data_IF_328808711444
#
_entry.id   IF_328808711444
#
_cell.length_a   1.000
_cell.length_b   1.000
_cell.length_c   1.000
_cell.angle_alpha   90.00
_cell.angle_beta   90.00
_cell.angle_gamma   90.00
#
_symmetry.space_group_name_H-M   'P 1'
#
loop_
_entity.id
_entity.type
_entity.pdbx_description
1 polymer ?
#
# COMPACT_ATOMS: atom_id res chain seq x y z
N UNK A 1 9.12 14.12 -23.13
CA UNK A 1 8.41 12.87 -22.93
C UNK A 1 7.00 13.54 -22.45
N UNK A 2 5.97 13.55 -23.01
CA UNK A 2 4.49 13.72 -22.21
C UNK A 2 3.79 12.94 -21.09
N UNK A 3 3.67 13.64 -20.43
CA UNK A 3 3.18 12.75 -19.15
C UNK A 3 1.50 12.37 -19.70
N UNK A 4 1.62 11.14 -19.54
CA UNK A 4 0.55 10.48 -19.71
C UNK A 4 -0.97 10.62 -18.82
N UNK A 5 -1.69 11.47 -19.81
CA UNK A 5 -2.75 11.99 -18.73
C UNK A 5 -3.93 9.89 -18.02
N UNK A 6 -4.51 10.25 -17.08
CA UNK A 6 -5.22 9.45 -15.96
C UNK A 6 -5.97 8.33 -17.34
N UNK A 7 -6.71 9.17 -18.65
CA UNK A 7 -7.55 8.67 -18.89
C UNK A 7 -6.66 7.56 -20.00
N UNK A 8 -5.17 7.88 -20.48
CA UNK A 8 -4.41 7.12 -20.98
C UNK A 8 -4.11 6.44 -20.68
N UNK A 9 -3.68 6.16 -19.23
CA UNK A 9 -3.07 5.02 -18.34
C UNK A 9 -4.59 4.07 -18.17
N UNK A 10 -5.75 4.05 -17.80
CA UNK A 10 -6.82 3.31 -18.14
C UNK A 10 -6.83 2.73 -19.44
N UNK A 11 -6.78 3.52 -20.33
CA UNK A 11 -7.06 2.16 -21.73
C UNK A 11 -5.82 1.59 -21.57
N UNK A 12 -4.55 1.92 -21.45
CA UNK A 12 -3.50 0.82 -21.29
C UNK A 12 -3.61 -0.09 -20.56
N UNK A 13 -4.05 -0.04 -19.31
CA UNK A 13 -4.37 -1.24 -18.05
C UNK A 13 -5.53 -1.34 -18.34
N UNK A 14 -6.66 -1.35 -18.90
CA UNK A 14 -7.48 -2.44 -20.31
C UNK A 14 -6.95 -3.50 -21.06
N UNK A 15 -6.33 -2.75 -21.77
CA UNK A 15 -5.24 -3.71 -22.91
C UNK A 15 -4.44 -4.46 -21.86
N UNK A 16 -3.60 -4.19 -20.97
CA UNK A 16 -3.01 -5.12 -20.07
C UNK A 16 -4.19 -6.08 -19.49
N UNK A 17 -5.11 -5.95 -18.59
CA UNK A 17 -5.69 -6.90 -18.40
C UNK A 17 -6.14 -7.84 -19.34
N UNK A 18 -6.69 -7.42 -20.28
CA UNK A 18 -7.20 -7.76 -21.61
C UNK A 18 -6.30 -9.01 -22.04
N UNK A 19 -5.53 -9.08 -21.54
CA UNK A 19 -4.12 -10.33 -21.78
C UNK A 19 -4.41 -11.36 -20.48
N UNK A 20 -5.11 -11.11 -19.76
CA UNK A 20 -5.34 -12.07 -18.67
C UNK A 20 -4.18 -12.56 -17.77
N UNK A 21 -3.23 -11.29 -17.20
CA UNK A 21 -2.13 -11.40 -16.69
C UNK A 21 -2.74 -12.28 -15.05
N UNK A 22 -1.68 -13.37 -14.96
CA UNK A 22 -1.12 -13.72 -13.62
C UNK A 22 -0.76 -12.97 -12.55
N UNK A 23 -1.80 -12.01 -11.66
CA UNK A 23 -1.63 -11.23 -10.56
C UNK A 23 -1.49 -12.39 -9.30
N UNK A 24 -0.54 -12.19 -8.37
CA UNK A 24 -0.58 -12.31 -7.15
C UNK A 24 -0.21 -11.24 -6.21
N UNK A 25 -1.28 -10.99 -5.12
CA UNK A 25 -1.28 -10.14 -3.65
C UNK A 25 -0.73 -10.78 -3.13
N UNK A 26 0.74 -10.60 -2.39
CA UNK A 26 1.50 -11.07 -1.59
C UNK A 26 1.24 -9.85 -0.26
N UNK A 27 -0.30 -10.02 -0.28
CA UNK A 27 -0.65 -9.31 1.05
C UNK A 27 -1.82 -9.81 1.77
N UNK A 28 -1.99 -9.69 3.38
CA UNK A 28 -3.19 -10.37 4.00
C UNK A 28 -4.16 -9.26 4.68
N UNK A 29 -3.35 -7.93 3.92
CA UNK A 29 -4.57 -6.10 4.61
C UNK A 29 -5.26 -6.82 3.58
N UNK A 30 -6.37 -6.02 4.60
CA UNK A 30 -8.19 -6.34 4.17
C UNK A 30 -8.24 -4.76 3.01
N UNK A 31 -7.54 -3.82 3.12
CA UNK A 31 -7.97 -2.25 2.32
C UNK A 31 -7.32 -2.75 1.10
N UNK A 32 -6.01 -3.63 1.05
CA UNK A 32 -5.27 -3.85 -0.11
C UNK A 32 -6.48 -5.08 -1.00
N UNK A 33 -6.93 -6.01 -0.33
CA UNK A 33 -7.73 -6.85 -0.61
C UNK A 33 -8.94 -5.95 -1.72
N UNK A 34 -9.45 -4.82 -0.62
CA UNK A 34 -10.32 -4.20 -1.03
C UNK A 34 -10.19 -3.53 -2.28
N UNK A 35 -9.31 -2.96 -2.35
CA UNK A 35 -8.50 -2.15 -3.61
C UNK A 35 -8.60 -3.07 -4.77
N UNK A 36 -7.91 -4.34 -4.56
CA UNK A 36 -7.44 -4.88 -5.63
C UNK A 36 -9.32 -5.69 -6.02
N UNK A 37 -10.14 -5.72 -5.50
CA UNK A 37 -11.50 -6.12 -5.76
C UNK A 37 -11.95 -4.91 -6.37
N UNK A 38 -12.04 -3.40 -6.33
CA UNK A 38 -12.53 -2.28 -7.44
C UNK A 38 -11.89 -2.37 -8.03
N UNK A 39 -10.15 -2.74 -7.99
CA UNK A 39 -9.82 -2.80 -9.44
C UNK A 39 -10.05 -4.24 -10.55
N UNK A 40 -10.97 -5.12 -10.04
CA UNK A 40 -11.75 -6.32 -10.56
C UNK A 40 -13.01 -6.21 -10.85
N UNK A 41 -13.58 -5.03 -10.35
CA UNK A 41 -14.36 -4.97 -10.45
C UNK A 41 -14.94 -3.67 -11.79
N UNK A 42 -13.66 -2.96 -11.68
CA UNK A 42 -13.46 -1.90 -12.68
C UNK A 42 -13.17 -2.15 -14.09
N UNK A 43 -12.43 -2.84 -14.10
CA UNK A 43 -11.41 -3.17 -15.07
C UNK A 43 -11.19 -4.91 -15.73
N UNK A 44 -12.16 -5.70 -15.04
CA UNK A 44 -11.92 -7.60 -15.05
C UNK A 44 -11.14 -7.63 -14.60
N UNK A 45 -9.95 -7.17 -13.40
CA UNK A 45 -8.78 -7.76 -13.38
C UNK A 45 -8.74 -8.80 -12.42
N UNK A 46 -7.97 -9.96 -12.37
CA UNK A 46 -7.90 -11.33 -11.81
C UNK A 46 -6.69 -11.48 -11.24
N UNK A 47 -6.76 -11.60 -9.95
CA UNK A 47 -6.02 -12.04 -8.97
C UNK A 47 -5.89 -12.92 -8.03
N UNK A 48 -4.93 -13.69 -7.70
CA UNK A 48 -5.33 -14.18 -6.03
C UNK A 48 -4.18 -14.27 -5.06
N UNK A 49 -4.44 -14.46 -3.86
CA UNK A 49 -3.68 -14.01 -2.39
C UNK A 49 -2.99 -15.23 -2.52
N UNK A 50 -1.52 -14.70 -2.08
CA UNK A 50 -0.77 -15.92 -1.76
C UNK A 50 0.96 -14.98 -1.26
N UNK A 51 0.64 -15.86 0.15
CA UNK A 51 1.80 -14.72 1.36
C UNK A 51 2.55 -16.12 1.82
N UNK A 52 3.86 -15.14 2.25
CA UNK A 52 4.43 -16.25 2.88
C UNK A 52 5.00 -14.96 4.51
N UNK A 53 4.90 -15.30 5.31
CA UNK A 53 5.31 -14.68 6.55
C UNK A 53 6.57 -13.79 6.71
N UNK A 54 6.67 -13.12 7.16
CA UNK A 54 8.50 -12.49 7.61
C UNK A 54 8.30 -11.85 8.87
N UNK A 55 9.57 -11.96 9.28
CA UNK A 55 10.09 -11.23 10.61
C UNK A 55 10.09 -9.41 10.43
N UNK A 56 8.75 -8.87 9.77
CA UNK A 56 9.07 -7.35 10.11
C UNK A 56 9.99 -6.76 10.86
N UNK A 57 10.08 -7.00 12.36
CA UNK A 57 10.49 -6.71 13.49
C UNK A 57 12.04 -6.41 13.27
N UNK A 58 12.73 -7.28 12.27
CA UNK A 58 13.80 -7.15 12.16
C UNK A 58 14.23 -5.89 10.81
N UNK A 59 13.42 -5.65 9.96
CA UNK A 59 13.93 -4.98 9.29
C UNK A 59 13.30 -3.07 9.75
N UNK A 60 14.60 -2.59 10.04
CA UNK A 60 14.31 -1.06 10.40
C UNK A 60 14.99 -0.16 9.85
N UNK A 61 14.42 1.06 9.38
CA UNK A 61 15.34 2.21 8.95
C UNK A 61 14.38 3.92 9.32
N UNK A 62 15.28 4.37 9.62
CA UNK A 62 14.48 5.84 10.37
C UNK A 62 13.81 6.34 9.30
N UNK A 63 14.13 6.66 7.63
CA UNK A 63 13.75 6.84 7.03
C UNK A 63 12.02 6.33 6.32
N UNK A 64 11.36 6.95 6.52
CA UNK A 64 9.88 6.02 6.12
C UNK A 64 10.08 5.39 5.15
N UNK A 65 10.48 5.99 3.76
CA UNK A 65 10.81 5.68 2.66
C UNK A 65 11.47 4.44 2.04
N UNK A 66 12.45 4.57 2.73
CA UNK A 66 13.60 3.54 2.57
C UNK A 66 12.62 2.12 3.55
N UNK A 67 11.94 2.42 4.93
CA UNK A 67 11.19 1.57 5.92
C UNK A 67 10.45 0.47 4.96
N UNK A 68 9.72 0.85 3.86
CA UNK A 68 8.32 0.31 3.02
C UNK A 68 8.76 -0.04 2.14
N UNK A 69 9.91 0.38 1.35
CA UNK A 69 10.33 -0.23 0.06
C UNK A 69 11.36 -1.16 0.64
N UNK A 70 12.21 -1.64 2.03
CA UNK A 70 12.47 -2.49 1.96
C UNK A 70 11.79 -3.87 2.49
N UNK A 71 10.75 -2.90 3.39
CA UNK A 71 9.79 -3.79 4.04
C UNK A 71 9.11 -4.44 2.76
N UNK A 72 8.68 -4.08 2.32
CA UNK A 72 7.88 -4.68 0.23
C UNK A 72 8.23 -5.42 -0.45
N UNK A 73 9.97 -5.05 -0.73
CA UNK A 73 10.84 -5.97 -1.14
C UNK A 73 11.08 -7.47 -0.41
N UNK A 74 11.40 -7.17 0.54
CA UNK A 74 11.80 -8.63 1.82
C UNK A 74 10.23 -9.57 1.29
N UNK A 75 8.67 -8.98 2.02
CA UNK A 75 7.73 -9.26 1.61
C UNK A 75 7.63 -10.29 0.14
N UNK A 76 8.28 -9.50 -0.79
CA UNK A 76 8.11 -10.43 -2.51
C UNK A 76 9.28 -11.55 -2.21
N UNK A 77 10.52 -11.35 -1.68
CA UNK A 77 11.01 -12.46 -1.56
C UNK A 77 10.49 -13.52 -0.97
N UNK A 78 10.33 -13.51 -0.02
CA UNK A 78 9.89 -15.12 0.77
C UNK A 78 8.86 -15.15 0.48
N UNK A 79 7.86 -14.27 -0.50
CA UNK A 79 6.82 -14.87 -0.63
C UNK A 79 6.76 -15.61 -1.86
N UNK A 80 7.59 -14.94 -3.03
CA UNK A 80 8.07 -15.54 -4.35
C UNK A 80 8.89 -16.65 -4.13
N UNK A 81 9.80 -16.89 -3.49
CA UNK A 81 10.72 -18.25 -2.54
C UNK A 81 9.65 -19.46 -2.34
N UNK A 82 8.68 -19.02 -1.04
CA UNK A 82 7.93 -19.95 -0.86
C UNK A 82 7.00 -20.09 -1.94
N UNK A 83 6.58 -19.45 -2.80
CA UNK A 83 5.61 -19.51 -3.86
C UNK A 83 6.29 -20.71 -4.84
N UNK A 84 7.07 -20.01 -5.55
CA UNK A 84 8.20 -21.17 -6.79
C UNK A 84 8.77 -22.84 -5.62
N UNK A 85 9.12 -22.43 -4.34
CA UNK A 85 8.86 -23.59 -3.88
C UNK A 85 8.09 -25.29 -4.05
N UNK A 86 6.36 -24.53 -4.25
CA UNK A 86 5.15 -25.22 -3.61
C UNK A 86 5.12 -25.22 -5.38
N UNK A 87 4.85 -24.40 -5.89
CA UNK A 87 4.68 -24.90 -7.60
C UNK A 87 6.06 -24.10 -8.25
N UNK A 88 6.57 -24.45 -8.66
CA UNK A 88 8.20 -24.38 -9.25
C UNK A 88 8.27 -23.71 -10.80
N UNK A 89 6.66 -23.92 -11.59
CA UNK A 89 5.84 -23.30 -12.72
C UNK A 89 5.19 -22.20 -12.59
N UNK A 90 5.21 -21.54 -11.66
CA UNK A 90 4.52 -20.50 -10.97
C UNK A 90 5.08 -19.24 -11.79
N UNK A 91 4.57 -18.51 -12.67
CA UNK A 91 4.87 -17.29 -13.31
C UNK A 91 3.83 -16.19 -13.17
N UNK A 92 3.71 -15.13 -13.45
CA UNK A 92 3.00 -14.42 -13.61
C UNK A 92 3.72 -12.83 -12.31
N UNK A 93 3.10 -11.36 -11.89
CA UNK A 93 3.06 -10.97 -11.22
C UNK A 93 3.04 -10.33 -9.92
N UNK A 94 3.77 -11.23 -8.91
CA UNK A 94 3.77 -10.87 -7.27
C UNK A 94 3.53 -9.40 -7.31
N UNK A 95 2.64 -8.58 -6.50
CA UNK A 95 2.06 -7.40 -5.71
C UNK A 95 2.52 -7.57 -4.59
N UNK A 96 3.62 -6.65 -4.06
CA UNK A 96 3.64 -6.93 -2.28
C UNK A 96 3.57 -5.26 -2.23
N UNK A 97 3.19 -5.07 -0.66
CA UNK A 97 3.32 -3.39 -0.28
C UNK A 97 3.45 -3.35 1.10
N UNK A 98 4.07 -2.20 1.56
CA UNK A 98 4.26 -1.77 2.67
C UNK A 98 3.63 -0.23 3.20
N UNK A 99 3.60 0.12 4.31
CA UNK A 99 3.21 1.56 4.78
C UNK A 99 2.82 1.61 6.00
N UNK A 100 3.09 2.81 6.43
CA UNK A 100 3.50 3.74 7.78
C UNK A 100 2.88 4.70 7.45
N UNK A 101 2.40 5.60 8.68
CA UNK A 101 1.65 6.58 8.88
C UNK A 101 3.23 7.02 9.67
N UNK A 102 3.40 8.81 9.46
CA UNK A 102 4.27 9.63 9.79
C UNK A 102 2.99 10.92 10.40
N UNK A 103 3.60 11.17 11.53
CA UNK A 103 3.56 12.36 12.11
C UNK A 103 4.45 12.73 13.01
N UNK A 104 4.42 14.52 12.75
CA UNK A 104 5.16 15.10 13.46
C UNK A 104 7.05 14.44 13.47
N UNK A 105 7.25 13.48 11.87
CA UNK A 105 8.86 13.02 11.99
C UNK A 105 8.41 12.07 12.38
N UNK A 106 7.51 11.78 13.11
CA UNK A 106 7.79 10.00 14.43
C UNK A 106 6.87 9.23 13.12
N UNK A 107 7.40 7.86 13.15
CA UNK A 107 6.80 7.00 12.33
C UNK A 107 5.52 6.16 13.28
N UNK A 108 4.38 6.05 13.46
CA UNK A 108 3.23 5.95 14.07
C UNK A 108 2.97 4.01 13.63
N UNK A 109 3.62 3.18 14.27
CA UNK A 109 2.89 1.79 14.28
C UNK A 109 1.67 1.30 14.35
N UNK A 110 1.38 0.16 14.09
CA UNK A 110 0.06 -0.24 14.94
C UNK A 110 -0.16 -0.07 16.54
N UNK A 111 -1.50 0.71 17.06
CA UNK A 111 -0.86 1.12 18.57
C UNK A 111 -1.14 -0.20 19.15
N UNK A 112 -0.30 -0.21 20.12
CA UNK A 112 -0.30 -1.28 21.44
C UNK A 112 -1.58 -1.61 22.40
N UNK A 113 -2.06 -0.15 22.08
CA UNK A 113 -3.13 -0.22 23.52
C UNK A 113 -4.34 0.66 23.01
N UNK A 114 -5.14 0.88 24.11
CA UNK A 114 -6.68 2.22 23.92
C UNK A 114 -5.88 3.28 24.04
N UNK A 115 -5.25 3.87 25.17
CA UNK A 115 -4.60 4.92 25.18
C UNK A 115 -3.66 5.24 23.81
N UNK A 116 -3.04 4.60 23.57
CA UNK A 116 -1.61 4.87 22.68
C UNK A 116 -3.03 4.94 21.08
N UNK A 117 -3.42 4.56 20.94
CA UNK A 117 -4.67 4.56 19.79
C UNK A 117 -5.27 5.95 20.11
N UNK A 118 -6.05 6.55 20.99
CA UNK A 118 -6.29 7.82 21.59
C UNK A 118 -5.40 9.29 21.11
N UNK A 119 -4.27 8.89 21.34
CA UNK A 119 -2.88 9.92 21.67
C UNK A 119 -2.45 9.94 20.28
N UNK A 120 -2.44 8.77 19.13
CA UNK A 120 -2.36 9.18 17.65
C UNK A 120 -3.79 10.01 17.56
N UNK A 121 -4.93 9.58 17.44
CA UNK A 121 -6.26 10.37 16.93
C UNK A 121 -5.83 11.58 17.29
N UNK A 122 -5.66 12.27 18.41
CA UNK A 122 -5.17 13.43 19.36
C UNK A 122 -4.55 14.66 18.39
N UNK A 123 -3.22 13.58 18.14
CA UNK A 123 -2.20 14.34 17.43
C UNK A 123 -1.92 14.70 16.41
N UNK A 124 -3.48 14.32 15.79
CA UNK A 124 -3.87 14.34 14.20
C UNK A 124 -4.59 15.97 14.10
N UNK A 125 -5.01 16.32 15.19
CA UNK A 125 -5.60 17.38 15.31
C UNK A 125 -4.56 18.86 15.02
N UNK A 126 -3.47 19.12 15.34
CA UNK A 126 -2.24 19.80 15.38
C UNK A 126 -1.34 19.38 14.16
N UNK A 127 -1.53 18.37 13.96
CA UNK A 127 -0.43 18.13 12.62
C UNK A 127 -0.96 16.81 11.44
N UNK A 128 -0.98 16.81 10.34
CA UNK A 128 -1.16 16.25 9.30
C UNK A 128 -0.52 15.13 9.76
N UNK A 129 -1.53 13.69 9.41
CA UNK A 129 -0.51 12.56 9.24
C UNK A 129 -0.58 12.33 8.23
N UNK A 130 0.48 11.29 7.51
CA UNK A 130 1.22 11.07 6.56
C UNK A 130 1.48 9.89 6.39
N UNK A 131 0.43 9.30 5.30
CA UNK A 131 0.78 7.97 5.01
C UNK A 131 1.85 8.14 3.71
N UNK A 132 2.89 6.97 4.54
CA UNK A 132 4.17 6.81 3.22
C UNK A 132 4.08 5.72 2.86
N UNK A 133 3.89 4.90 1.83
CA UNK A 133 3.42 3.71 1.21
C UNK A 133 4.23 2.87 0.04
N UNK A 134 4.76 1.50 -0.04
CA UNK A 134 5.92 1.57 -1.02
C UNK A 134 4.90 0.44 -1.83
N UNK A 135 5.11 0.15 -3.12
CA UNK A 135 4.10 -0.45 -3.90
C UNK A 135 5.07 -1.33 -4.74
N UNK A 136 5.59 -2.70 -4.66
CA UNK A 136 6.46 -3.31 -5.12
C UNK A 136 5.96 -4.89 -6.24
N UNK A 137 6.24 -4.50 -7.36
CA UNK A 137 6.21 -6.03 -8.02
C UNK A 137 7.49 -6.48 -8.86
N UNK A 138 7.06 -7.97 -8.63
CA UNK A 138 8.06 -8.90 -9.00
C UNK A 138 7.59 -10.01 -9.92
N UNK A 139 8.16 -10.02 -11.21
CA UNK A 139 8.18 -10.87 -12.19
C UNK A 139 8.80 -12.11 -11.52
N UNK A 140 7.70 -13.69 -11.44
CA UNK A 140 7.71 -14.78 -10.60
C UNK A 140 9.12 -15.60 -11.11
N UNK A 141 9.26 -15.50 -12.69
CA UNK A 141 10.22 -16.12 -13.22
C UNK A 141 11.75 -15.19 -13.25
N UNK A 142 11.59 -14.51 -13.74
CA UNK A 142 12.86 -13.65 -13.88
C UNK A 142 13.61 -12.77 -12.94
N UNK A 143 12.80 -12.92 -11.60
CA UNK A 143 12.75 -12.18 -10.47
C UNK A 143 12.99 -10.65 -10.69
N UNK A 144 13.01 -10.08 -11.83
CA UNK A 144 12.69 -8.41 -12.17
C UNK A 144 11.84 -8.23 -10.97
N UNK A 145 12.23 -6.88 -10.31
CA UNK A 145 10.94 -6.11 -9.71
C UNK A 145 11.51 -4.37 -10.44
N UNK A 146 10.47 -3.88 -9.86
CA UNK A 146 10.23 -2.75 -9.80
C UNK A 146 9.76 -1.84 -8.24
N UNK A 147 9.48 -0.92 -7.59
CA UNK A 147 8.94 -0.37 -6.40
C UNK A 147 8.79 1.13 -6.84
N UNK A 148 7.73 1.76 -6.27
CA UNK A 148 7.12 3.35 -6.07
C UNK A 148 6.78 3.29 -4.56
N UNK A 149 7.21 4.55 -4.60
CA UNK A 149 6.77 4.75 -2.60
C UNK A 149 5.32 6.21 -3.21
N UNK A 150 4.36 6.14 -2.57
CA UNK A 150 3.34 7.08 -2.73
C UNK A 150 3.18 7.78 -1.30
N UNK A 151 3.32 9.28 -1.14
CA UNK A 151 2.38 10.11 -0.17
C UNK A 151 1.30 10.28 -0.17
N UNK A 152 0.76 10.18 0.50
CA UNK A 152 -0.85 10.98 0.92
C UNK A 152 -0.17 11.93 2.44
N UNK A 153 -1.14 13.11 2.55
CA UNK A 153 -1.38 13.64 3.45
C UNK A 153 -2.75 13.91 4.11
N UNK A 154 -3.41 13.70 5.57
CA UNK A 154 -4.58 13.74 5.70
C UNK A 154 -4.77 14.61 7.16
N UNK A 155 -5.26 15.74 6.42
CA UNK A 155 -5.66 16.72 7.37
C UNK A 155 -6.48 16.90 8.43
N UNK A 156 -6.52 16.96 9.83
CA UNK A 156 -7.74 16.92 10.05
C UNK A 156 -8.08 18.25 10.99
N UNK A 157 -9.52 18.54 11.27
CA UNK A 157 -10.19 19.42 12.01
C UNK A 157 -10.61 18.58 13.31
N UNK A 158 -11.04 19.38 14.10
CA UNK A 158 -11.11 18.98 15.71
C UNK A 158 -12.50 17.72 15.24
N UNK A 159 -11.74 16.90 15.81
CA UNK A 159 -12.54 15.80 16.25
C UNK A 159 -12.82 15.73 17.39
N UNK A 160 -14.43 15.74 17.74
CA UNK A 160 -14.72 15.45 19.41
C UNK A 160 -14.39 14.30 20.06
N UNK A 161 -14.19 14.78 21.24
CA UNK A 161 -13.74 13.65 22.51
C UNK A 161 -14.40 12.68 22.34
N UNK A 162 -15.98 11.67 22.54
CA UNK A 162 -16.75 11.25 22.01
C UNK A 162 -16.29 10.32 20.83
N UNK A 163 -16.22 11.18 19.73
CA UNK A 163 -15.73 10.24 18.15
C UNK A 163 -14.52 9.34 18.98
N UNK A 164 -13.33 10.18 19.56
CA UNK A 164 -12.00 9.48 19.46
C UNK A 164 -12.36 8.25 20.73
N UNK A 165 -13.19 8.33 21.39
CA UNK A 165 -13.46 7.31 22.51
C UNK A 165 -14.29 6.20 21.80
N UNK A 166 -15.65 6.55 20.79
CA UNK A 166 -16.36 5.45 19.72
C UNK A 166 -15.66 4.48 19.09
N UNK A 167 -14.06 5.64 18.59
CA UNK A 167 -13.33 4.77 17.53
C UNK A 167 -12.29 3.02 17.85
N UNK A 168 -12.22 4.25 19.29
CA UNK A 168 -10.90 3.30 20.49
C UNK A 168 -11.86 1.91 20.97
N UNK A 169 -13.01 2.16 21.48
CA UNK A 169 -13.75 1.15 21.78
C UNK A 169 -14.46 0.27 20.81
N UNK A 170 -14.29 0.40 19.28
CA UNK A 170 -14.55 -0.36 18.67
C UNK A 170 -13.27 -1.07 17.67
N UNK A 171 -12.00 -0.90 18.24
CA UNK A 171 -10.86 -1.31 18.15
C UNK A 171 -10.45 -1.69 16.79
N UNK A 172 -11.30 -1.40 15.80
CA UNK A 172 -11.35 -1.85 14.53
C UNK A 172 -9.61 -0.34 14.11
N UNK A 173 -9.44 0.51 14.65
CA UNK A 173 -8.04 1.04 14.38
C UNK A 173 -7.02 0.60 15.02
N UNK A 174 -7.11 -0.50 16.01
CA UNK A 174 -5.94 -1.27 16.40
C UNK A 174 -4.82 -1.88 15.65
N UNK A 175 -5.78 -1.91 14.41
CA UNK A 175 -5.49 -3.04 13.23
C UNK A 175 -4.65 -1.71 11.87
N UNK A 176 -4.78 -0.64 12.20
CA UNK A 176 -4.32 0.52 11.57
C UNK A 176 -3.26 1.49 12.00
N UNK A 177 -2.03 1.52 10.83
CA UNK A 177 -0.88 1.89 11.48
C UNK A 177 -1.08 3.64 12.22
N UNK A 178 -0.75 4.18 13.17
CA UNK A 178 -1.03 5.30 13.34
C UNK A 178 -2.78 5.45 13.99
N UNK A 179 -3.42 4.24 14.11
CA UNK A 179 -4.97 4.61 13.97
C UNK A 179 -5.66 5.34 13.32
N UNK A 180 -4.67 5.12 11.53
CA UNK A 180 -5.25 6.37 11.28
C UNK A 180 -6.39 5.08 9.89
N UNK A 181 -7.77 5.57 10.28
CA UNK A 181 -8.46 4.94 9.20
C UNK A 181 -9.88 6.03 8.88
N UNK A 182 -9.66 6.26 7.52
CA UNK A 182 -10.02 7.97 7.18
C UNK A 182 -11.23 7.31 6.62
N UNK A 183 -11.53 5.88 5.90
CA UNK A 183 -12.99 5.57 5.60
C UNK A 183 -13.83 5.49 6.84
N UNK A 184 -13.59 5.74 8.13
CA UNK A 184 -14.59 5.28 8.90
C UNK A 184 -15.78 6.81 8.94
N UNK A 185 -16.53 6.14 9.05
CA UNK A 185 -17.88 7.08 8.89
C UNK A 185 -17.89 8.30 10.06
N UNK A 186 -16.96 8.02 11.37
CA UNK A 186 -17.04 8.97 12.20
C UNK A 186 -15.85 10.00 12.31
N UNK A 187 -14.64 9.26 11.48
CA UNK A 187 -13.17 10.03 10.66
C UNK A 187 -13.50 11.02 9.27
N UNK A 188 -14.08 10.49 8.30
CA UNK A 188 -14.69 11.01 7.18
C UNK A 188 -14.89 12.49 7.16
N UNK A 189 -15.50 13.24 8.40
CA UNK A 189 -16.53 14.36 8.41
C UNK A 189 -15.64 15.13 8.55
N UNK A 190 -14.43 14.23 9.37
CA UNK A 190 -13.41 15.95 10.23
C UNK A 190 -12.01 15.57 8.96
N UNK A 191 -11.87 14.67 8.07
CA UNK A 191 -10.68 14.68 6.90
C UNK A 191 -10.52 15.55 5.33
N UNK A 192 -9.85 15.96 5.57
CA UNK A 192 -9.20 16.69 4.06
C UNK A 192 -8.25 15.81 3.99
N UNK A 193 -8.81 15.20 2.43
CA UNK A 193 -6.90 14.57 1.83
C UNK A 193 -6.34 15.13 0.90
N UNK A 194 -4.69 15.28 1.15
CA UNK A 194 -4.18 16.06 -0.10
C UNK A 194 -3.59 14.53 -0.09
N UNK A 195 -3.60 13.93 -1.71
CA UNK A 195 -3.49 12.68 -2.86
C UNK A 195 -4.82 11.88 -2.42
N UNK A 196 -4.87 10.24 -3.13
CA UNK A 196 -5.84 9.94 -3.12
C UNK A 196 -6.46 9.20 -1.84
N UNK A 197 -7.60 8.03 -2.00
CA UNK A 197 -7.72 7.56 -0.79
C UNK A 197 -7.37 6.37 -0.55
N UNK A 198 -7.55 5.81 -1.96
CA UNK A 198 -6.41 4.46 -1.89
C UNK A 198 -4.79 4.35 -1.77
N UNK A 199 -4.13 5.64 -1.75
CA UNK A 199 -2.99 5.76 -1.68
C UNK A 199 -3.43 5.53 0.39
N UNK A 200 -4.30 6.31 1.05
CA UNK A 200 -4.24 6.52 2.33
C UNK A 200 -4.52 4.80 2.80
N UNK A 201 -5.47 4.59 2.50
CA UNK A 201 -6.04 2.69 2.62
C UNK A 201 -4.60 1.79 2.14
N UNK A 202 -3.42 2.33 1.57
CA UNK A 202 -2.39 1.17 1.61
C UNK A 202 -2.04 0.42 0.23
N UNK A 203 -3.00 1.02 -0.90
CA UNK A 203 -2.22 0.29 -2.34
C UNK A 203 -3.25 1.54 -3.46
N UNK A 204 -2.43 2.39 -3.80
CA UNK A 204 -2.23 3.31 -4.65
C UNK A 204 -2.67 2.99 -6.00
N UNK A 205 -3.79 2.77 -6.90
CA UNK A 205 -4.47 2.55 -7.93
C UNK A 205 -3.40 3.00 -9.04
N UNK A 206 -3.40 4.08 -9.06
CA UNK A 206 -2.72 4.69 -10.32
C UNK A 206 -1.28 4.77 -10.33
N UNK A 207 -0.44 4.19 -9.37
CA UNK A 207 1.15 3.83 -9.00
C UNK A 207 1.05 2.69 -9.20
N UNK A 208 -0.06 1.79 -9.16
CA UNK A 208 -0.15 0.42 -9.05
C UNK A 208 0.00 0.06 -10.59
N UNK A 209 -1.34 0.41 -11.47
CA UNK A 209 -1.63 0.56 -13.02
C UNK A 209 -0.39 0.62 -13.44
N UNK A 210 0.61 1.78 -13.13
CA UNK A 210 1.63 2.40 -13.90
C UNK A 210 2.79 0.98 -13.77
N UNK A 211 2.84 0.52 -12.31
CA UNK A 211 4.01 -0.52 -12.45
C UNK A 211 4.00 -1.39 -13.01
N UNK A 212 2.51 -2.21 -13.06
CA UNK A 212 2.25 -3.20 -13.86
C UNK A 212 2.26 -3.28 -15.16
N UNK A 213 2.05 -2.17 -15.43
CA UNK A 213 2.64 -1.30 -17.39
C UNK A 213 3.89 -1.48 -17.59
N UNK A 214 4.31 -0.82 -16.42
CA UNK A 214 6.37 -0.60 -16.70
C UNK A 214 6.88 -2.30 -16.54
N UNK A 215 5.83 -3.26 -15.93
CA UNK A 215 6.27 -5.03 -16.08
C UNK A 215 5.65 -5.50 -17.16
N UNK A 216 4.97 -5.18 -17.52
CA UNK A 216 4.44 -5.61 -18.85
C UNK A 216 5.31 -5.19 -20.22
N UNK A 217 5.94 -4.29 -20.25
CA UNK A 217 6.74 -3.71 -20.91
C UNK A 217 8.03 -4.32 -21.29
N UNK A 218 7.72 -5.22 -22.27
CA UNK A 218 9.27 -5.90 -22.60
C UNK A 218 9.96 -4.99 -22.99
N UNK A 219 11.39 -4.79 -22.38
CA UNK A 219 12.90 -4.03 -22.69
C UNK A 219 12.96 -2.55 -22.28
N UNK A 220 12.12 -2.82 -21.17
CA UNK A 220 12.77 -1.36 -20.01
C UNK A 220 13.72 -1.42 -19.32
N UNK A 221 14.62 -0.71 -19.23
CA UNK A 221 16.12 -0.70 -18.31
C UNK A 221 15.87 -1.30 -16.92
N UNK A 222 16.45 -1.57 -16.38
CA UNK A 222 16.89 -1.83 -14.87
C UNK A 222 16.79 -0.87 -14.23
N UNK A 223 15.74 -0.67 -13.33
CA UNK A 223 16.25 0.56 -12.49
C UNK A 223 16.96 -0.03 -11.33
N UNK A 224 18.10 0.75 -11.33
CA UNK A 224 18.67 0.27 -10.08
C UNK A 224 18.21 1.40 -9.13
N UNK A 225 18.94 0.80 -7.88
CA UNK A 225 17.93 1.83 -6.66
C UNK A 225 18.38 3.15 -6.69
N UNK A 226 17.10 3.84 -6.67
CA UNK A 226 17.70 5.58 -6.81
C UNK A 226 17.71 5.65 -5.17
N UNK A 227 18.79 5.55 -5.00
CA UNK A 227 19.20 6.52 -3.32
C UNK A 227 18.61 8.19 -3.84
N UNK A 228 17.71 7.89 -2.68
CA UNK A 228 17.10 9.42 -1.86
C UNK A 228 17.31 8.73 -0.37
#
# INVERSE_FOLDING_TARGET
MGNATMSDVDAEFRAFVAKQPTLILGSISRSRTNIMNELSAEFGLKYRVFVAPINEKLIRNPDPAALVTSLSLAKAAATREELLRREPEASGLLITGDQVVVCQGEILEKPIDADQAADFLRRYRSHPAQTVGAIACTDLRSGRQAHRVAVASVHFSDMPEDTVRSLVEEAAVMWCSGALMVEHPLVWPHVRLEGAIDNVQGLDKATLKRLLLEMAAEGLPRVDALRI
#
